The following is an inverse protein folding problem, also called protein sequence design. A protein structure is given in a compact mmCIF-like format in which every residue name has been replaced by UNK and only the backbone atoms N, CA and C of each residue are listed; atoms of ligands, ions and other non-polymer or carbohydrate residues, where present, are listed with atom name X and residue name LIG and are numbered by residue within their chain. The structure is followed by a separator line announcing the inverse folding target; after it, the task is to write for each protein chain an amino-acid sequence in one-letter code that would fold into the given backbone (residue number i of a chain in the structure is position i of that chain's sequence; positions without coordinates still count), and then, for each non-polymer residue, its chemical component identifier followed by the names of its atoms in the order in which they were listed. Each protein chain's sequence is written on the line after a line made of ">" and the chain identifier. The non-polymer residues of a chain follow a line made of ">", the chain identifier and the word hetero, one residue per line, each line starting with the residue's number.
data_IF_201566335076
#
_entry.id   IF_201566335076
#
_cell.length_a   1.000
_cell.length_b   1.000
_cell.length_c   1.000
_cell.angle_alpha   90.00
_cell.angle_beta   90.00
_cell.angle_gamma   90.00
#
_symmetry.space_group_name_H-M   'P 1'
#
loop_
_entity.id
_entity.type
_entity.pdbx_description
1 polymer ?
#
# COMPACT_ATOMS: atom_id res chain seq x y z
N UNK A 1 -15.74 -11.69 -9.94
CA UNK A 1 -14.43 -10.73 -10.87
C UNK A 1 -13.18 -11.40 -10.83
N UNK A 2 -12.44 -11.90 -12.34
CA UNK A 2 -11.28 -12.58 -12.31
C UNK A 2 -10.15 -11.53 -10.93
N UNK A 3 -9.89 -12.82 -10.28
CA UNK A 3 -8.85 -12.02 -9.20
C UNK A 3 -7.96 -11.76 -9.29
N UNK A 4 -7.51 -11.52 -10.72
CA UNK A 4 -6.51 -10.42 -10.92
C UNK A 4 -6.42 -9.05 -11.35
N UNK A 5 -7.80 -9.18 -11.75
CA UNK A 5 -8.35 -7.82 -12.17
C UNK A 5 -8.66 -7.16 -10.66
N UNK A 6 -9.31 -7.73 -9.96
CA UNK A 6 -9.26 -6.89 -8.15
C UNK A 6 -8.28 -6.79 -7.64
N UNK A 7 -7.13 -7.86 -7.92
CA UNK A 7 -5.89 -7.30 -7.70
C UNK A 7 -5.45 -6.54 -7.79
N UNK A 8 -5.29 -6.00 -9.60
CA UNK A 8 -4.94 -4.81 -9.90
C UNK A 8 -5.68 -3.36 -8.93
N UNK A 9 -6.89 -3.42 -9.06
CA UNK A 9 -8.10 -2.36 -8.74
C UNK A 9 -7.77 -2.25 -7.20
N UNK A 10 -7.01 -2.97 -6.37
CA UNK A 10 -6.89 -3.04 -5.32
C UNK A 10 -5.73 -2.38 -5.07
N UNK A 11 -4.60 -2.55 -6.11
CA UNK A 11 -3.05 -2.16 -6.10
C UNK A 11 -3.15 -0.48 -6.63
N UNK A 12 -3.73 0.09 -7.13
CA UNK A 12 -4.10 1.25 -7.47
C UNK A 12 -4.72 2.19 -6.96
N UNK A 13 -5.61 0.92 -6.39
CA UNK A 13 -6.49 2.41 -5.02
C UNK A 13 -5.81 2.75 -3.95
N UNK A 14 -4.72 1.70 -3.06
CA UNK A 14 -3.74 1.66 -2.47
C UNK A 14 -2.58 2.82 -3.43
N UNK A 15 -2.31 2.63 -4.33
CA UNK A 15 -1.54 3.62 -4.64
C UNK A 15 -1.76 5.21 -5.14
N UNK A 16 -3.15 5.34 -5.06
CA UNK A 16 -3.97 6.81 -4.88
C UNK A 16 -3.68 7.34 -3.34
N UNK A 17 -3.85 6.44 -2.61
CA UNK A 17 -4.04 6.46 -1.13
C UNK A 17 -2.37 6.85 -0.58
N UNK A 18 -1.37 6.25 -1.09
CA UNK A 18 0.25 6.67 -0.99
C UNK A 18 0.55 7.44 -1.41
N UNK A 19 0.07 8.01 -2.92
CA UNK A 19 0.24 9.17 -3.17
C UNK A 19 0.08 10.73 -2.03
N UNK A 20 -1.63 10.44 -2.10
CA UNK A 20 -2.53 11.64 -1.35
C UNK A 20 -1.45 11.56 -0.23
N UNK A 21 -1.19 10.40 0.53
CA UNK A 21 -0.59 10.41 1.99
C UNK A 21 1.01 10.95 1.88
N UNK A 22 1.28 11.07 0.61
CA UNK A 22 2.88 11.37 0.16
C UNK A 22 3.03 12.99 0.06
N UNK A 23 1.99 13.18 -0.38
CA UNK A 23 1.90 14.06 -1.13
C UNK A 23 2.01 15.57 0.13
N UNK A 24 0.84 14.77 0.53
CA UNK A 24 0.64 15.74 2.34
C UNK A 24 1.96 15.84 3.28
N UNK A 25 2.39 14.81 3.49
CA UNK A 25 3.76 14.87 4.24
C UNK A 25 4.47 15.46 3.55
N UNK A 26 4.99 15.82 2.52
CA UNK A 26 6.04 16.32 1.90
C UNK A 26 5.76 17.87 2.18
N UNK A 27 4.14 18.30 1.84
CA UNK A 27 3.73 19.50 2.37
C UNK A 27 3.87 19.80 3.33
N UNK A 28 3.80 18.58 4.26
CA UNK A 28 3.99 19.22 6.09
C UNK A 28 5.70 19.93 6.44
N UNK A 29 6.40 18.57 5.34
CA UNK A 29 7.99 19.14 5.56
C UNK A 29 8.27 20.07 5.36
N UNK A 30 7.36 20.69 4.30
CA UNK A 30 8.16 22.23 3.23
C UNK A 30 7.74 22.81 4.37
N UNK A 31 6.73 23.00 4.97
CA UNK A 31 5.69 24.26 6.07
C UNK A 31 6.82 23.81 6.97
N UNK A 32 7.22 23.10 7.69
CA UNK A 32 8.13 23.14 8.67
C UNK A 32 9.98 23.09 8.28
N UNK A 33 10.03 24.21 6.79
CA UNK A 33 11.22 23.54 7.01
C UNK A 33 12.87 22.94 6.88
N UNK A 34 12.17 22.08 6.59
CA UNK A 34 13.11 20.64 6.49
C UNK A 34 14.37 20.92 4.97
N UNK A 35 15.22 21.08 6.09
CA UNK A 35 16.54 22.02 4.41
C UNK A 35 16.46 20.80 3.39
N UNK A 36 16.08 19.24 3.62
CA UNK A 36 16.17 18.82 2.00
C UNK A 36 15.27 18.61 1.32
N UNK A 37 13.80 19.02 1.76
CA UNK A 37 12.95 18.93 0.97
C UNK A 37 12.49 20.17 0.18
N UNK A 38 13.03 21.53 0.98
CA UNK A 38 12.96 22.93 0.82
C UNK A 38 13.88 22.96 -0.55
N UNK A 39 15.16 22.42 -0.21
CA UNK A 39 16.71 22.70 -1.19
C UNK A 39 15.91 21.69 -2.86
N UNK A 40 15.23 21.11 -2.22
CA UNK A 40 14.49 20.29 -3.63
C UNK A 40 13.47 20.61 -4.42
N UNK A 41 12.55 21.84 -3.65
CA UNK A 41 11.49 22.70 -4.21
C UNK A 41 12.33 24.07 -4.59
N UNK A 42 13.35 24.05 -4.16
CA UNK A 42 14.04 25.48 -5.27
C UNK A 42 14.20 25.31 -6.06
N UNK A 43 15.00 24.32 -6.50
CA UNK A 43 15.51 23.93 -8.04
C UNK A 43 14.36 23.40 -9.13
N UNK A 44 13.17 22.92 -8.60
CA UNK A 44 12.26 22.37 -9.15
C UNK A 44 11.08 22.53 -8.85
N UNK A 45 10.07 22.90 -10.05
CA UNK A 45 8.66 22.77 -10.10
C UNK A 45 8.28 21.48 -9.25
N UNK A 46 7.13 21.76 -8.25
CA UNK A 46 6.50 21.04 -7.54
C UNK A 46 5.90 19.46 -8.63
N UNK A 47 5.24 20.11 -9.72
CA UNK A 47 4.88 19.35 -10.64
C UNK A 47 5.72 17.92 -11.16
N UNK A 48 7.38 18.54 -11.39
CA UNK A 48 8.28 17.59 -11.68
C UNK A 48 8.40 16.77 -10.73
N UNK A 49 8.62 17.25 -9.70
CA UNK A 49 8.54 15.98 -8.40
C UNK A 49 7.65 14.90 -8.30
N UNK A 50 6.38 15.38 -8.73
CA UNK A 50 5.28 14.78 -7.95
C UNK A 50 5.00 13.76 -9.61
N UNK A 51 4.93 14.38 -10.71
CA UNK A 51 4.25 13.66 -11.65
C UNK A 51 5.78 12.01 -11.89
N UNK A 52 6.90 12.01 -11.58
CA UNK A 52 7.59 10.62 -11.98
C UNK A 52 7.28 9.62 -11.04
N UNK A 53 7.10 10.08 -9.51
CA UNK A 53 6.45 9.56 -8.75
C UNK A 53 5.35 8.92 -8.79
N UNK A 54 3.99 9.72 -9.21
CA UNK A 54 3.01 8.96 -9.78
C UNK A 54 3.13 7.90 -11.23
N UNK A 55 3.42 8.65 -11.95
CA UNK A 55 4.34 7.33 -13.13
C UNK A 55 4.90 6.06 -12.55
N UNK A 56 6.01 6.36 -11.28
CA UNK A 56 6.30 4.99 -10.68
C UNK A 56 5.38 4.06 -9.83
N UNK A 57 5.46 5.23 -8.83
CA UNK A 57 4.18 4.15 -7.73
C UNK A 57 2.92 3.35 -8.47
N UNK A 58 1.71 4.19 -9.44
CA UNK A 58 0.90 3.63 -10.13
C UNK A 58 1.14 1.69 -10.79
N UNK A 59 1.88 1.81 -11.66
CA UNK A 59 2.57 0.48 -12.10
C UNK A 59 3.13 -0.57 -10.97
N UNK A 60 3.89 -0.09 -10.14
CA UNK A 60 4.78 -0.86 -9.02
C UNK A 60 3.36 -1.45 -8.50
N UNK A 61 2.31 -0.67 -7.40
CA UNK A 61 1.78 -1.19 -6.61
C UNK A 61 0.47 -2.06 -7.36
N UNK A 62 0.43 -1.71 -8.96
CA UNK A 62 -0.28 -2.98 -9.52
C UNK A 62 -0.30 -4.10 -9.77
N UNK A 63 1.41 -3.88 -10.07
CA UNK A 63 2.16 -5.14 -9.89
C UNK A 63 2.40 -6.10 -8.32
N UNK A 64 2.02 -5.00 -7.56
CA UNK A 64 1.98 -5.94 -6.19
C UNK A 64 0.57 -6.37 -5.76
N UNK A 65 -0.30 -5.44 -6.40
CA UNK A 65 -1.65 -6.34 -6.70
C UNK A 65 -2.07 -7.29 -7.13
N UNK A 66 -1.29 -7.28 -8.73
CA UNK A 66 -1.42 -8.78 -9.61
C UNK A 66 -0.75 -10.02 -8.32
N UNK A 67 0.83 -10.03 -8.04
CA UNK A 67 1.16 -10.53 -6.62
C UNK A 67 0.57 -11.41 -5.45
N UNK A 68 -0.03 -10.60 -4.70
CA UNK A 68 -1.20 -10.72 -3.75
C UNK A 68 -1.99 -11.28 -4.47
N UNK A 69 -2.86 -10.92 -5.42
CA UNK A 69 -3.85 -11.62 -5.98
C UNK A 69 -3.65 -13.02 -6.59
N UNK A 70 -2.38 -13.70 -6.91
CA UNK A 70 -1.86 -14.78 -6.99
C UNK A 70 -1.70 -15.56 -5.70
N UNK A 71 -1.17 -14.90 -5.46
CA UNK A 71 -0.73 -15.92 -3.29
C UNK A 71 -2.21 -16.28 -3.04
N UNK A 72 -2.71 -14.78 -3.06
CA UNK A 72 -4.43 -15.93 -2.66
C UNK A 72 -5.18 -16.73 -3.56
N UNK A 73 -4.90 -16.97 -4.87
CA UNK A 73 -5.49 -17.65 -5.47
C UNK A 73 -4.53 -19.56 -5.09
N UNK A 74 -3.41 -19.06 -4.84
CA UNK A 74 -2.96 -20.20 -4.40
C UNK A 74 -3.02 -20.82 -2.85
N UNK A 75 -2.94 -20.06 -2.20
CA UNK A 75 -3.75 -20.27 -0.92
C UNK A 75 -5.13 -20.62 -0.84
N UNK A 76 -5.75 -20.53 -1.58
CA UNK A 76 -7.59 -20.42 -1.98
C UNK A 76 -7.66 -22.17 -2.17
N UNK A 77 -6.68 -22.47 -3.27
CA UNK A 77 -6.72 -23.78 -4.31
C UNK A 77 -6.27 -25.12 -3.24
N UNK A 78 -5.65 -24.71 -1.94
CA UNK A 78 -5.11 -25.72 -1.02
C UNK A 78 -6.11 -25.97 0.54
N UNK A 79 -6.36 -24.96 0.91
CA UNK A 79 -7.26 -24.85 2.17
C UNK A 79 -8.20 -23.00 1.98
N UNK A 80 -9.28 -23.98 2.27
CA UNK A 80 -10.85 -22.73 1.77
C UNK A 80 -11.64 -22.64 3.44
N UNK A 81 -10.75 -22.14 4.46
CA UNK A 81 -11.06 -21.87 5.74
C UNK A 81 -11.61 -20.40 5.92
N UNK A 82 -12.99 -20.45 5.74
CA UNK A 82 -14.18 -19.33 6.08
C UNK A 82 -14.64 -18.89 7.67
N UNK A 83 -13.64 -17.53 8.34
CA UNK A 83 -14.29 -17.10 9.41
C UNK A 83 -14.23 -15.98 9.17
N UNK A 84 -15.46 -15.05 9.70
CA UNK A 84 -15.50 -14.00 9.95
C UNK A 84 -15.36 -12.73 9.14
N UNK A 85 -16.20 -13.10 7.21
CA UNK A 85 -16.50 -12.25 6.34
C UNK A 85 -14.78 -12.14 5.67
N UNK A 86 -13.85 -12.64 6.26
CA UNK A 86 -12.63 -13.29 5.62
C UNK A 86 -12.84 -14.34 4.53
N UNK A 87 -13.05 -14.97 3.63
CA UNK A 87 -12.50 -15.92 2.39
C UNK A 87 -11.13 -17.08 2.45
N UNK A 88 -10.37 -16.29 3.48
CA UNK A 88 -8.96 -17.15 3.88
C UNK A 88 -8.37 -16.70 5.03
N UNK A 89 -8.64 -17.30 5.98
CA UNK A 89 -7.58 -16.45 7.36
C UNK A 89 -6.12 -16.63 7.27
N UNK A 90 -5.39 -17.95 6.46
CA UNK A 90 -4.29 -17.58 6.43
C UNK A 90 -3.61 -16.99 4.90
N UNK A 91 -4.51 -16.83 3.90
CA UNK A 91 -4.12 -15.28 3.26
C UNK A 91 -4.06 -14.12 4.20
N UNK A 92 -4.71 -13.88 4.90
CA UNK A 92 -4.88 -12.88 5.96
C UNK A 92 -3.70 -12.59 6.87
N UNK A 93 -3.71 -13.68 7.21
CA UNK A 93 -2.28 -14.11 8.49
C UNK A 93 -0.63 -13.43 7.69
N UNK A 94 -0.78 -13.87 6.46
CA UNK A 94 0.09 -13.91 5.33
C UNK A 94 0.31 -12.36 5.09
N UNK A 95 -0.63 -11.66 4.92
CA UNK A 95 -0.69 -10.46 4.35
C UNK A 95 -0.68 -9.35 5.75
N UNK A 96 -0.91 -9.65 7.20
CA UNK A 96 -0.46 -8.62 8.28
C UNK A 96 0.47 -9.19 8.59
N UNK A 97 1.41 -9.94 8.46
CA UNK A 97 2.64 -10.99 8.40
C UNK A 97 3.59 -9.86 7.31
N UNK A 98 3.66 -9.70 6.22
CA UNK A 98 4.15 -9.38 5.44
C UNK A 98 3.98 -7.70 5.59
N UNK A 99 2.91 -6.88 6.50
CA UNK A 99 2.72 -5.85 6.85
C UNK A 99 3.61 -5.61 7.95
N UNK A 100 3.27 -6.41 8.83
CA UNK A 100 4.03 -5.97 10.25
C UNK A 100 5.77 -6.19 9.86
N UNK A 101 6.51 -7.18 9.58
CA UNK A 101 7.45 -6.98 8.89
C UNK A 101 8.13 -5.68 8.18
N UNK A 102 7.41 -5.13 7.36
CA UNK A 102 7.61 -4.11 6.80
C UNK A 102 7.58 -2.40 7.91
N UNK A 103 6.49 -2.16 8.58
CA UNK A 103 6.31 -1.97 9.39
C UNK A 103 7.42 -1.74 10.42
N UNK A 104 7.95 -2.79 11.18
CA UNK A 104 8.83 -3.01 12.05
C UNK A 104 10.27 -2.40 11.10
N UNK A 105 10.43 -2.65 10.41
CA UNK A 105 11.59 -2.40 9.32
C UNK A 105 11.68 -1.22 8.85
N UNK A 106 10.31 -0.02 8.62
CA UNK A 106 10.53 1.46 8.36
C UNK A 106 10.69 2.02 9.80
N UNK A 107 9.99 1.41 10.71
CA UNK A 107 9.92 2.31 12.15
C UNK A 107 11.08 2.26 12.55
N UNK A 108 12.09 1.01 12.72
CA UNK A 108 13.56 1.31 12.87
C UNK A 108 13.92 2.43 12.37
N UNK A 109 13.72 2.51 11.01
CA UNK A 109 14.49 3.99 10.18
C UNK A 109 13.94 5.10 10.65
N UNK A 110 12.50 5.24 10.47
CA UNK A 110 11.62 6.47 10.59
C UNK A 110 10.81 6.89 11.52
N UNK A 111 11.08 5.98 12.90
CA UNK A 111 10.38 6.42 13.99
C UNK A 111 9.60 7.77 14.56
N UNK A 112 10.16 8.90 13.83
CA UNK A 112 9.55 9.65 14.18
C UNK A 112 8.14 10.39 13.25
N UNK A 113 8.24 9.53 12.55
CA UNK A 113 6.72 9.32 11.26
C UNK A 113 5.65 8.23 11.31
N UNK A 114 5.88 7.50 12.77
CA UNK A 114 5.50 6.10 13.28
C UNK A 114 3.92 6.19 12.81
N UNK A 115 3.20 7.35 13.57
CA UNK A 115 1.81 7.89 13.10
C UNK A 115 1.05 7.66 11.63
N UNK A 116 2.02 8.22 10.52
CA UNK A 116 1.55 7.97 9.47
C UNK A 116 1.64 6.74 9.17
N UNK A 117 2.90 5.93 9.26
CA UNK A 117 3.24 4.37 8.96
C UNK A 117 2.21 3.79 9.17
N UNK A 118 1.67 3.86 10.74
CA UNK A 118 0.79 2.85 10.98
C UNK A 118 -0.52 3.51 9.88
N UNK A 119 -1.04 4.12 9.73
CA UNK A 119 -2.38 4.47 9.02
C UNK A 119 -2.47 3.99 7.62
N UNK A 120 -1.06 3.78 6.96
CA UNK A 120 -0.72 3.29 5.74
C UNK A 120 -0.53 1.61 5.95
N UNK A 121 -0.15 1.03 6.75
CA UNK A 121 -0.17 -0.03 6.92
C UNK A 121 -1.26 -0.87 7.16
N UNK A 122 -2.39 -0.54 8.31
CA UNK A 122 -3.53 -0.13 8.67
C UNK A 122 -4.67 -0.25 7.08
N UNK A 123 -4.02 0.77 6.10
CA UNK A 123 -4.73 0.96 5.00
C UNK A 123 -4.41 -0.36 4.10
N UNK A 124 -3.13 -0.56 4.03
CA UNK A 124 -2.51 -1.62 2.91
C UNK A 124 -3.41 -2.84 3.57
N UNK A 125 -3.55 -3.69 5.18
CA UNK A 125 -4.42 -4.55 5.53
C UNK A 125 -5.27 -4.40 5.16
N UNK A 126 -6.17 -3.57 4.82
CA UNK A 126 -7.43 -3.29 4.78
C UNK A 126 -7.61 -3.98 2.93
N UNK A 127 -7.37 -3.29 2.30
CA UNK A 127 -6.87 -3.36 0.65
C UNK A 127 -6.70 -4.79 0.60
N UNK A 128 -5.50 -5.36 0.78
CA UNK A 128 -5.17 -6.23 0.28
C UNK A 128 -5.30 -7.29 1.17
N UNK A 129 -5.39 -7.73 2.52
CA UNK A 129 -5.94 -8.63 3.60
C UNK A 129 -7.49 -8.95 3.65
N UNK A 130 -8.57 -7.72 2.96
CA UNK A 130 -10.10 -8.37 2.72
C UNK A 130 -10.48 -7.63 1.76
N UNK A 131 -10.33 -6.34 0.75
CA UNK A 131 -10.80 -6.52 -0.27
C UNK A 131 -10.73 -7.02 -1.87
N UNK A 132 -9.21 -7.42 -1.71
CA UNK A 132 -9.68 -8.53 -2.71
C UNK A 132 -10.30 -10.05 -2.55
N UNK A 133 -9.80 -11.04 -1.17
CA UNK A 133 -10.74 -11.31 -1.29
C UNK A 133 -12.25 -11.66 -1.42
N UNK A 134 -12.93 -10.03 -0.77
CA UNK A 134 -14.22 -9.63 -1.01
C UNK A 134 -15.05 -9.74 -2.61
N UNK A 135 -14.23 -9.15 -3.26
CA UNK A 135 -14.13 -8.81 -5.18
C UNK A 135 -13.76 -10.47 -5.76
N UNK A 136 -13.00 -10.88 -5.16
CA UNK A 136 -13.02 -12.45 -5.89
C UNK A 136 -14.22 -13.52 -5.69
N UNK A 137 -14.78 -13.01 -4.44
CA UNK A 137 -16.29 -13.93 -4.00
C UNK A 137 -17.11 -13.25 -4.25
N UNK A 138 -17.24 -12.55 -4.86
CA UNK A 138 -18.88 -12.00 -5.60
C UNK A 138 -18.36 -12.35 -7.16
#
# INVERSE_FOLDING_TARGET
>A
MDVLIAGVASGLLFASILISVGCFVIFQMYRNQVSWVVNLFKDTTASKIIFPVIIFINPTMAIFGVIFGFIFILIESQISIKILGSPNIIYTFVVIGFSLISFVFLYIISSKYWRSLLGIFITFDAIFGWLIPILSSS
#
